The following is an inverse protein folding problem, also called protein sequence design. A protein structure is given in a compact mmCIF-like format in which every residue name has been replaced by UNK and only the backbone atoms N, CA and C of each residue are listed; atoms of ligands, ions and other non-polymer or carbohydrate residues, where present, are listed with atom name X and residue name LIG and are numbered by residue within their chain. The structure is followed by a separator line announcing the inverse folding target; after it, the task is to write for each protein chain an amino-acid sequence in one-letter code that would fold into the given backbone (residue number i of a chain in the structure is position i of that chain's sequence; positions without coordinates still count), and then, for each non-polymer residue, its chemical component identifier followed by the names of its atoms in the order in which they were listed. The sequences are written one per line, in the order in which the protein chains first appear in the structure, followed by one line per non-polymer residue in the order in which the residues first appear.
data_IF_491885497129
#
_entry.id   IF_491885497129
#
_cell.length_a   1.000
_cell.length_b   1.000
_cell.length_c   1.000
_cell.angle_alpha   90.00
_cell.angle_beta   90.00
_cell.angle_gamma   90.00
#
_symmetry.space_group_name_H-M   'P 1'
#
loop_
_entity.id
_entity.type
_entity.pdbx_description
1 polymer ?
#
# COMPACT_ATOMS: atom_id res chain seq x y z
N UNK A 1 -7.18 -6.14 -37.17
CA UNK A 1 -6.02 -4.55 -36.98
C UNK A 1 -7.23 -3.63 -36.66
N UNK A 2 -6.53 -2.92 -35.33
CA UNK A 2 -7.50 -1.72 -35.28
C UNK A 2 -6.92 -0.37 -36.05
N UNK A 3 -6.30 -0.27 -36.65
CA UNK A 3 -6.23 0.58 -37.58
C UNK A 3 -5.38 1.60 -37.20
N UNK A 4 -4.48 1.62 -35.94
CA UNK A 4 -3.25 2.44 -35.60
C UNK A 4 -2.10 2.32 -36.26
N UNK A 5 -1.64 3.51 -36.53
CA UNK A 5 -0.42 3.39 -37.23
C UNK A 5 0.58 3.06 -35.99
N UNK A 6 1.62 2.90 -36.27
CA UNK A 6 2.87 2.54 -35.12
C UNK A 6 3.39 3.86 -35.04
N UNK A 7 3.85 4.78 -35.47
CA UNK A 7 4.10 5.93 -35.05
C UNK A 7 2.73 7.13 -33.85
N UNK A 8 1.35 6.75 -34.53
CA UNK A 8 0.35 7.02 -33.28
C UNK A 8 0.67 6.11 -31.84
N UNK A 9 1.04 5.03 -32.14
CA UNK A 9 0.98 3.73 -31.17
C UNK A 9 1.90 4.34 -29.99
N UNK A 10 3.60 4.33 -30.82
CA UNK A 10 4.66 4.40 -29.88
C UNK A 10 4.38 6.22 -29.42
N UNK A 11 3.59 6.93 -30.09
CA UNK A 11 3.47 8.55 -29.34
C UNK A 11 2.48 8.58 -28.40
N UNK A 12 1.39 7.99 -28.74
CA UNK A 12 0.41 7.46 -27.20
C UNK A 12 0.88 6.85 -26.05
N UNK A 13 1.62 5.74 -26.27
CA UNK A 13 2.33 5.24 -24.97
C UNK A 13 3.62 5.83 -24.61
N UNK A 14 4.47 7.02 -25.34
CA UNK A 14 5.65 7.77 -24.60
C UNK A 14 4.63 8.46 -23.33
N UNK A 15 3.37 8.87 -23.39
CA UNK A 15 2.61 10.02 -22.87
C UNK A 15 1.66 9.26 -22.09
N UNK A 16 1.83 7.95 -21.62
CA UNK A 16 0.79 7.43 -20.67
C UNK A 16 1.75 7.09 -19.52
N UNK A 17 1.21 7.82 -18.24
CA UNK A 17 1.85 7.94 -17.44
C UNK A 17 1.21 6.69 -16.35
N UNK A 18 0.85 5.73 -16.91
CA UNK A 18 0.36 4.70 -15.78
C UNK A 18 -1.27 4.57 -15.53
N UNK A 19 -1.96 3.21 -15.49
CA UNK A 19 -2.90 3.30 -15.07
C UNK A 19 -3.09 4.03 -13.32
N UNK A 20 -4.22 4.68 -13.45
CA UNK A 20 -4.32 5.57 -11.78
C UNK A 20 -4.87 4.16 -10.90
N UNK A 21 -3.94 4.52 -9.68
CA UNK A 21 -3.68 3.46 -8.54
C UNK A 21 -3.16 2.14 -8.73
N UNK A 22 -2.29 2.44 -9.37
CA UNK A 22 -1.31 1.34 -9.75
C UNK A 22 0.28 1.66 -9.90
N UNK A 23 1.20 1.28 -9.01
CA UNK A 23 2.39 1.81 -8.49
C UNK A 23 2.18 3.01 -8.98
N UNK A 24 1.19 3.92 -8.81
CA UNK A 24 1.10 5.22 -8.85
C UNK A 24 1.88 6.09 -8.09
N UNK A 25 2.91 6.82 -8.68
CA UNK A 25 4.14 7.70 -7.70
C UNK A 25 3.22 9.05 -7.41
N UNK A 26 3.10 9.35 -5.90
CA UNK A 26 2.13 10.43 -5.05
C UNK A 26 3.26 11.56 -5.02
N UNK A 27 4.64 11.48 -4.77
CA UNK A 27 5.56 12.31 -4.51
C UNK A 27 6.77 12.06 -4.42
N UNK A 28 7.75 12.86 -5.07
CA UNK A 28 9.17 11.71 -5.34
C UNK A 28 10.19 13.26 -4.75
N UNK A 29 11.50 12.79 -4.29
CA UNK A 29 12.41 13.46 -3.76
C UNK A 29 13.54 13.26 -4.26
N UNK A 30 14.78 13.29 -4.40
CA UNK A 30 15.93 12.46 -4.99
C UNK A 30 15.99 11.41 -4.16
N UNK A 31 15.97 11.22 -2.91
CA UNK A 31 16.00 10.45 -1.75
C UNK A 31 14.60 9.60 -1.30
N UNK A 32 13.58 9.67 -1.59
CA UNK A 32 11.86 9.53 -1.15
C UNK A 32 11.26 9.31 -1.86
N UNK A 33 10.12 8.14 -2.45
CA UNK A 33 9.22 7.99 -3.20
C UNK A 33 8.08 7.29 -2.64
N UNK A 34 6.92 8.11 -3.13
CA UNK A 34 5.74 8.01 -1.70
C UNK A 34 4.75 7.14 -3.32
N UNK A 35 4.65 5.73 -3.17
CA UNK A 35 3.63 5.27 -3.82
C UNK A 35 2.31 4.90 -3.53
N UNK A 36 1.25 4.92 -4.53
CA UNK A 36 -0.16 4.37 -4.36
C UNK A 36 -0.08 3.26 -5.12
N UNK A 37 -0.66 2.09 -4.16
CA UNK A 37 -1.11 1.06 -5.21
C UNK A 37 -2.77 0.19 -4.70
N UNK A 38 -3.28 -0.21 -5.51
CA UNK A 38 -4.40 -0.85 -5.79
C UNK A 38 -4.30 -2.11 -5.67
N UNK A 39 -3.23 -2.96 -4.68
CA UNK A 39 -3.26 -4.17 -4.69
C UNK A 39 -3.96 -4.61 -3.11
N UNK A 40 -4.63 -5.66 -3.02
CA UNK A 40 -5.61 -5.63 -2.03
C UNK A 40 -5.34 -7.07 -2.03
N UNK A 41 -5.03 -8.01 -2.63
CA UNK A 41 -5.05 -9.47 -2.85
C UNK A 41 -4.03 -10.20 -2.03
N UNK A 42 -3.30 -10.89 -1.32
CA UNK A 42 -2.19 -11.14 -1.29
C UNK A 42 -1.18 -11.60 -2.03
N UNK A 43 -1.43 -12.41 -3.15
CA UNK A 43 -0.30 -12.85 -4.13
C UNK A 43 -0.33 -11.05 -5.07
N UNK A 44 -1.29 -10.09 -5.20
CA UNK A 44 -1.00 -7.99 -6.11
C UNK A 44 0.07 -7.63 -5.06
N UNK A 45 -0.31 -7.93 -3.18
CA UNK A 45 0.42 -7.35 -2.02
C UNK A 45 1.56 -8.00 -2.22
N UNK A 46 2.04 -9.52 -2.17
CA UNK A 46 3.57 -9.33 -2.61
C UNK A 46 4.31 -9.13 -3.95
N UNK A 47 3.65 -9.08 -4.83
CA UNK A 47 3.87 -8.58 -6.02
C UNK A 47 4.96 -7.38 -6.39
N UNK A 48 3.43 -6.40 -5.48
CA UNK A 48 3.88 -5.01 -5.48
C UNK A 48 4.75 -4.99 -4.49
N UNK A 49 5.06 -5.19 -3.54
CA UNK A 49 6.12 -5.15 -2.84
C UNK A 49 7.42 -5.39 -3.29
N UNK A 50 7.73 -6.97 -3.75
CA UNK A 50 8.52 -6.95 -4.13
C UNK A 50 9.55 -6.28 -5.30
N UNK A 51 8.14 -5.93 -6.17
CA UNK A 51 8.56 -4.93 -7.42
C UNK A 51 8.81 -3.37 -6.81
N UNK A 52 8.55 -3.07 -5.56
CA UNK A 52 9.32 -1.52 -5.39
C UNK A 52 10.19 -2.09 -4.63
N UNK A 53 10.97 -3.30 -4.12
CA UNK A 53 12.31 -3.21 -3.27
C UNK A 53 13.22 -3.68 -4.29
N UNK A 54 12.95 -4.42 -5.89
CA UNK A 54 13.69 -4.53 -6.52
C UNK A 54 14.23 -3.28 -7.59
N UNK A 55 13.26 -2.43 -7.66
CA UNK A 55 12.92 -1.06 -8.25
C UNK A 55 14.50 0.07 -7.66
N UNK A 56 14.10 -0.24 -6.12
CA UNK A 56 15.18 0.57 -4.84
C UNK A 56 15.91 -0.28 -3.91
N UNK A 57 16.67 -0.86 -4.61
CA UNK A 57 17.55 -1.82 -3.73
C UNK A 57 18.29 -1.51 -2.37
N UNK A 58 18.58 -0.12 -2.62
CA UNK A 58 19.47 0.48 -1.58
C UNK A 58 18.06 1.26 -0.48
N UNK A 59 17.25 1.25 -1.14
CA UNK A 59 16.07 2.11 -0.34
C UNK A 59 15.31 1.39 0.86
N UNK A 60 15.21 1.83 1.99
CA UNK A 60 14.59 1.21 3.33
C UNK A 60 12.98 1.23 2.18
N UNK A 61 12.08 0.36 2.69
CA UNK A 61 10.90 -0.03 2.06
C UNK A 61 10.05 0.11 3.48
N UNK A 62 9.04 1.17 3.52
CA UNK A 62 7.57 1.09 4.55
C UNK A 62 6.48 0.30 3.76
N UNK A 63 5.84 -0.52 4.00
CA UNK A 63 4.47 -0.61 3.07
C UNK A 63 3.78 -0.98 4.40
N UNK A 64 2.63 -0.46 3.49
CA UNK A 64 1.14 0.10 4.16
C UNK A 64 -0.03 -0.73 3.94
N UNK A 65 -0.64 -1.91 4.05
CA UNK A 65 -1.88 -2.41 3.39
C UNK A 65 -2.91 -1.99 4.49
N UNK A 66 -3.90 -1.66 3.19
CA UNK A 66 -5.48 -1.69 4.03
C UNK A 66 -5.85 -2.30 3.73
N UNK A 67 -6.59 -3.46 4.82
CA UNK A 67 -7.59 -4.45 4.49
C UNK A 67 -8.65 -3.96 4.81
N UNK A 68 -9.41 -3.63 3.36
CA UNK A 68 -11.22 -2.93 3.20
C UNK A 68 -11.53 -4.00 2.35
N UNK A 69 -11.60 -5.38 1.24
CA UNK A 69 -12.72 -5.58 1.07
C UNK A 69 -13.12 -6.94 1.77
N UNK A 70 -14.75 -7.29 1.39
CA UNK A 70 -15.38 -8.18 2.12
C UNK A 70 -14.33 -9.52 2.31
N UNK A 71 -13.33 -10.03 1.76
CA UNK A 71 -12.63 -11.35 1.92
C UNK A 71 -11.59 -11.01 2.95
N UNK A 72 -10.78 -9.86 2.77
CA UNK A 72 -9.40 -9.11 3.43
C UNK A 72 -10.44 -9.24 4.98
N UNK A 73 -11.44 -8.85 5.03
CA UNK A 73 -11.46 -8.67 6.09
C UNK A 73 -12.05 -10.15 7.18
N UNK A 74 -12.18 -11.15 6.91
CA UNK A 74 -12.43 -12.52 6.60
C UNK A 74 -11.52 -13.03 7.69
N UNK A 75 -11.93 -13.79 8.98
CA UNK A 75 -10.38 -14.36 9.60
C UNK A 75 -10.15 -15.68 9.24
N UNK A 76 -10.76 -16.37 8.31
CA UNK A 76 -10.68 -17.46 7.25
C UNK A 76 -9.17 -17.20 6.32
N UNK A 77 -9.77 -15.88 5.53
CA UNK A 77 -9.03 -15.48 4.59
C UNK A 77 -7.63 -14.92 5.29
N UNK A 78 -7.58 -14.29 6.32
CA UNK A 78 -6.34 -13.91 6.79
C UNK A 78 -4.79 -14.62 6.31
N UNK A 79 -5.14 -15.72 6.52
CA UNK A 79 -3.57 -16.72 6.58
C UNK A 79 -3.08 -16.67 5.17
N UNK A 80 -4.03 -16.04 4.19
CA UNK A 80 -3.23 -16.19 3.12
C UNK A 80 -2.61 -14.74 2.60
N UNK A 81 -2.70 -13.79 3.64
CA UNK A 81 -1.38 -12.99 3.60
C UNK A 81 -0.35 -13.51 4.47
N UNK A 82 0.28 -14.70 4.66
CA UNK A 82 1.42 -14.86 5.19
C UNK A 82 2.53 -14.82 4.56
N UNK A 83 4.22 -13.99 4.60
CA UNK A 83 4.77 -13.67 3.86
C UNK A 83 4.62 -12.87 2.98
N UNK A 84 3.28 -12.10 2.58
CA UNK A 84 3.05 -11.02 1.72
C UNK A 84 3.81 -9.87 1.75
N UNK A 85 4.58 -9.60 2.79
CA UNK A 85 5.12 -7.98 3.13
C UNK A 85 6.94 -9.10 3.47
N UNK A 86 7.56 -9.69 3.17
CA UNK A 86 8.49 -9.95 3.76
C UNK A 86 9.43 -9.00 3.19
N UNK A 87 9.50 -8.72 2.04
CA UNK A 87 10.20 -7.96 1.14
C UNK A 87 10.43 -5.90 1.69
N UNK A 88 9.47 -5.88 2.78
CA UNK A 88 9.29 -4.42 3.39
C UNK A 88 10.34 -4.62 4.54
N UNK A 89 11.00 -3.71 4.27
CA UNK A 89 11.77 -3.52 5.80
C UNK A 89 11.10 -3.12 7.07
N UNK A 90 9.79 -2.42 6.68
CA UNK A 90 8.75 -1.87 7.73
C UNK A 90 7.68 -2.87 7.49
N UNK A 91 6.74 -3.01 7.92
CA UNK A 91 5.28 -3.24 7.37
C UNK A 91 4.39 -2.97 8.36
N UNK A 92 3.13 -2.04 7.91
CA UNK A 92 1.89 -1.86 8.56
C UNK A 92 0.53 -2.13 8.02
N UNK A 93 -0.32 -2.81 8.88
CA UNK A 93 -1.31 -3.12 8.06
C UNK A 93 -2.83 -2.12 9.23
N UNK A 94 -3.47 -1.71 8.43
CA UNK A 94 -4.49 -1.01 8.79
C UNK A 94 -5.86 -1.49 8.45
N UNK A 95 -6.90 -1.33 9.46
CA UNK A 95 -8.36 -1.83 9.29
C UNK A 95 -9.41 -0.94 10.22
N UNK A 96 -10.26 -0.91 9.36
CA UNK A 96 -11.30 -0.06 10.05
C UNK A 96 -12.50 -1.11 10.59
N UNK A 97 -12.43 -0.90 11.88
CA UNK A 97 -13.42 -2.05 12.99
C UNK A 97 -14.98 -1.15 12.43
N UNK A 98 -15.16 0.00 12.41
CA UNK A 98 -16.62 0.94 11.75
C UNK A 98 -16.77 0.10 10.24
N UNK A 99 -16.16 0.17 9.00
CA UNK A 99 -15.86 -1.08 8.42
C UNK A 99 -16.40 -2.51 8.18
N UNK A 100 -15.66 -2.97 9.19
CA UNK A 100 -16.28 -4.37 9.57
C UNK A 100 -17.47 -4.38 10.51
N UNK A 101 -18.13 -3.59 11.13
CA UNK A 101 -19.25 -3.40 11.02
C UNK A 101 -20.13 -3.13 9.79
N UNK A 102 -20.32 -2.38 9.55
CA UNK A 102 -20.58 -1.75 8.40
C UNK A 102 -21.05 -2.83 7.51
N UNK A 103 -20.12 -3.91 6.82
CA UNK A 103 -20.24 -4.85 6.19
C UNK A 103 -20.78 -6.21 7.09
N UNK A 104 -21.35 -5.86 8.45
CA UNK A 104 -21.94 -6.90 9.21
C UNK A 104 -21.45 -8.43 9.40
N UNK A 105 -19.79 -8.09 9.22
CA UNK A 105 -18.84 -9.31 9.18
C UNK A 105 -17.78 -9.33 11.09
N UNK A 106 -17.66 -11.00 11.20
CA UNK A 106 -17.37 -10.76 12.38
C UNK A 106 -15.88 -10.08 13.09
N UNK A 107 -16.09 -9.27 13.71
CA UNK A 107 -14.64 -8.97 14.25
C UNK A 107 -13.27 -9.32 14.38
N UNK A 108 -12.68 -8.77 13.81
CA UNK A 108 -11.24 -9.34 13.46
C UNK A 108 -9.97 -8.70 14.93
N UNK A 109 -8.57 -8.80 15.44
CA UNK A 109 -8.18 -8.55 16.00
C UNK A 109 -7.00 -8.08 15.58
N UNK A 110 -5.95 -7.16 16.09
CA UNK A 110 -4.94 -6.72 15.35
C UNK A 110 -3.98 -7.89 15.99
N UNK A 111 -3.93 -9.00 16.74
CA UNK A 111 -3.26 -10.18 17.10
C UNK A 111 -3.62 -11.58 16.16
N UNK A 112 -4.90 -11.42 15.79
CA UNK A 112 -5.15 -12.30 14.76
C UNK A 112 -4.56 -11.83 13.20
N UNK A 113 -4.47 -10.45 12.81
CA UNK A 113 -3.87 -10.06 12.20
C UNK A 113 -2.60 -9.96 11.86
N UNK A 114 -1.82 -9.99 12.81
CA UNK A 114 -0.36 -9.99 12.99
C UNK A 114 0.10 -11.57 12.86
N UNK A 115 -0.56 -12.32 13.31
CA UNK A 115 -0.20 -13.91 13.71
C UNK A 115 -0.85 -14.12 12.05
N UNK A 116 -1.51 -13.44 11.26
CA UNK A 116 -1.71 -14.58 9.72
C UNK A 116 -0.91 -13.84 9.12
N UNK A 117 -0.40 -12.60 9.06
CA UNK A 117 0.67 -12.40 8.45
C UNK A 117 2.07 -12.95 8.50
N UNK A 118 2.35 -13.49 9.89
CA UNK A 118 3.47 -14.01 10.01
C UNK A 118 4.95 -13.58 10.35
N UNK A 119 4.47 -12.29 10.70
CA UNK A 119 5.70 -11.36 11.10
C UNK A 119 5.67 -11.01 12.24
N UNK A 120 6.71 -10.69 12.96
CA UNK A 120 6.92 -10.52 14.76
C UNK A 120 7.04 -8.59 14.41
N UNK A 121 7.73 -8.00 13.65
CA UNK A 121 7.30 -6.64 13.54
C UNK A 121 6.28 -5.58 13.05
N UNK A 122 5.16 -6.78 12.52
CA UNK A 122 4.12 -5.93 11.90
C UNK A 122 3.36 -5.60 12.76
N UNK A 123 3.40 -4.13 12.53
CA UNK A 123 1.91 -2.93 13.56
C UNK A 123 0.95 -3.16 12.69
N UNK A 124 0.00 -2.97 13.57
CA UNK A 124 -1.63 -3.34 12.92
C UNK A 124 -2.23 -2.16 13.79
N UNK A 125 -2.75 -1.17 13.04
CA UNK A 125 -3.91 -0.13 13.20
C UNK A 125 -5.12 -0.35 13.33
N UNK A 126 -6.22 0.25 13.95
CA UNK A 126 -7.14 0.22 13.66
C UNK A 126 -7.93 1.37 13.86
N UNK A 127 -7.14 2.99 13.99
CA UNK A 127 -7.14 4.13 14.20
C UNK A 127 -6.30 4.74 12.53
N UNK A 128 -7.09 5.71 11.31
CA UNK A 128 -6.13 5.50 10.25
C UNK A 128 -5.02 7.10 10.69
N UNK A 129 -5.96 8.12 11.61
CA UNK A 129 -4.92 8.94 12.13
C UNK A 129 -3.80 8.32 12.77
N UNK A 130 -4.10 7.77 13.76
CA UNK A 130 -2.57 6.95 14.25
C UNK A 130 -1.69 6.25 13.50
N UNK A 131 -2.07 5.82 12.64
CA UNK A 131 -1.17 5.33 11.62
C UNK A 131 -0.18 6.16 10.84
N UNK A 132 -1.36 7.49 10.35
CA UNK A 132 -0.67 8.96 8.98
C UNK A 132 0.09 9.70 10.36
N UNK A 133 -0.25 9.92 11.55
CA UNK A 133 0.91 10.20 12.24
C UNK A 133 2.38 9.91 12.57
N UNK A 134 2.30 8.52 12.75
CA UNK A 134 3.20 7.39 12.67
C UNK A 134 4.13 7.93 11.28
N UNK A 135 3.45 7.53 10.41
CA UNK A 135 3.86 8.05 8.96
C UNK A 135 4.58 9.31 8.62
N UNK A 136 4.30 9.97 9.76
CA UNK A 136 4.41 11.23 9.09
C UNK A 136 6.16 11.53 9.93
N UNK A 137 6.28 10.71 10.82
CA UNK A 137 7.20 10.84 11.50
C UNK A 137 8.28 9.69 11.25
N UNK A 138 8.42 9.16 10.00
CA UNK A 138 9.43 8.50 9.29
C UNK A 138 10.44 8.99 8.69
N UNK A 139 11.98 8.40 8.54
CA UNK A 139 12.74 9.25 7.43
C UNK A 139 12.20 9.46 6.24
N UNK A 140 13.09 10.87 6.47
CA UNK A 140 12.36 10.97 4.29
C UNK A 140 14.00 11.29 3.61
N UNK A 141 15.11 10.10 3.98
CA UNK A 141 16.30 10.48 3.28
C UNK A 141 15.83 8.73 3.33
N UNK A 142 16.91 8.06 1.94
CA UNK A 142 17.31 6.86 1.66
C UNK A 142 15.77 5.98 1.62
N UNK A 143 14.58 6.48 1.40
CA UNK A 143 13.06 5.61 1.94
C UNK A 143 12.20 5.64 0.90
N UNK A 144 11.36 4.66 1.03
CA UNK A 144 9.78 4.47 0.17
C UNK A 144 9.03 4.05 0.80
N UNK A 145 7.92 5.10 0.84
CA UNK A 145 6.70 4.55 1.65
C UNK A 145 5.48 4.34 0.05
N UNK A 146 5.37 2.87 0.39
CA UNK A 146 4.10 1.98 -0.32
C UNK A 146 2.68 1.89 0.34
N UNK A 147 1.68 2.82 -0.11
CA UNK A 147 0.75 2.97 0.21
C UNK A 147 -0.59 1.70 -0.23
N UNK A 148 -0.98 0.85 0.12
CA UNK A 148 -1.57 -0.34 -0.91
C UNK A 148 -3.14 -0.70 -0.22
N UNK A 149 -3.97 -0.49 -1.07
CA UNK A 149 -5.44 -0.09 -0.58
C UNK A 149 -6.20 -0.04 -2.03
N UNK A 150 -7.62 -1.18 -1.87
CA UNK A 150 -8.59 -1.03 -2.90
C UNK A 150 -10.01 0.42 -1.81
N UNK A 151 -9.55 0.89 -0.85
CA UNK A 151 -10.16 1.90 -0.21
C UNK A 151 -9.67 3.03 0.06
N UNK A 152 -9.71 3.89 1.30
CA UNK A 152 -9.44 5.40 1.23
C UNK A 152 -8.67 5.78 2.59
N UNK A 153 -8.08 4.42 3.15
CA UNK A 153 -7.45 4.88 4.50
C UNK A 153 -8.71 5.75 5.42
N UNK A 154 -10.56 5.09 5.39
CA UNK A 154 -11.30 5.81 6.20
C UNK A 154 -11.03 7.66 5.51
N UNK A 155 -10.90 7.66 4.26
CA UNK A 155 -10.87 8.83 3.73
C UNK A 155 -9.57 10.04 3.81
N UNK A 156 -8.60 9.33 3.66
CA UNK A 156 -7.32 9.90 3.72
C UNK A 156 -7.30 10.64 2.36
N UNK A 157 -6.34 11.57 2.40
CA UNK A 157 -6.30 12.51 0.99
C UNK A 157 -4.27 12.18 1.27
N UNK A 158 -4.32 11.42 0.19
CA UNK A 158 -3.00 10.55 0.18
C UNK A 158 -2.20 11.27 -0.61
N UNK A 159 -2.95 12.15 -1.97
CA UNK A 159 -1.84 13.14 -2.53
C UNK A 159 -1.50 14.36 -1.51
N UNK A 160 -2.02 14.72 -0.65
CA UNK A 160 -1.73 15.92 -0.01
C UNK A 160 -0.85 15.37 1.61
N UNK A 161 -1.38 14.64 2.02
CA UNK A 161 -0.53 13.77 2.73
C UNK A 161 0.85 13.80 2.17
N UNK A 162 1.12 12.69 0.90
CA UNK A 162 2.86 12.74 0.15
C UNK A 162 3.24 14.35 -0.14
N UNK A 163 2.83 14.91 -0.27
CA UNK A 163 3.05 16.55 -0.74
C UNK A 163 3.82 16.93 1.03
N UNK A 164 3.20 16.87 2.25
CA UNK A 164 3.40 17.38 3.43
C UNK A 164 4.37 16.59 3.77
N UNK A 165 4.93 15.44 3.07
CA UNK A 165 6.00 14.32 4.14
C UNK A 165 7.38 14.75 2.98
N UNK A 166 6.53 14.59 1.32
CA UNK A 166 8.37 15.54 0.78
C UNK A 166 8.96 16.88 1.08
N UNK A 167 7.67 17.87 1.42
CA UNK A 167 8.25 19.32 1.44
C UNK A 167 8.88 19.58 2.98
N UNK A 168 8.94 18.67 3.49
CA UNK A 168 9.73 19.24 4.94
C UNK A 168 11.49 18.73 4.71
#
# INVERSE_FOLDING_TARGET
MLGVADDDFYRSISTFTGAARRLEKLAETNSMTIFRDFAHSPSKLKATVEAVKQQFPDRQLTAVMELHTFSSLKKEFLPLYKDSMSEADQAFVYFSPHTIEHKKLEPITPEQVKEAFGRDDLQVFTNSDDLFSLLQKLPHSNHNLLLMSSGTFSGKDLPSFALSVTNK
#
